data_IF_342374031046
#
_entry.id   IF_342374031046
#
_cell.length_a   1.000
_cell.length_b   1.000
_cell.length_c   1.000
_cell.angle_alpha   90.00
_cell.angle_beta   90.00
_cell.angle_gamma   90.00
#
_symmetry.space_group_name_H-M   'P 1'
#
loop_
_entity.id
_entity.type
_entity.pdbx_description
1 polymer ?
#
# COMPACT_ATOMS: atom_id res chain seq x y z
N UNK A 1 7.20 -13.74 -8.62
CA UNK A 1 6.43 -14.22 -7.56
C UNK A 1 6.89 -15.06 -6.40
N UNK A 2 6.69 -14.51 -5.11
CA UNK A 2 7.06 -15.80 -4.04
C UNK A 2 5.62 -16.08 -3.38
N UNK A 3 5.80 -16.90 -2.69
CA UNK A 3 4.61 -17.60 -1.92
C UNK A 3 3.97 -16.86 -1.09
N UNK A 4 2.59 -16.71 -1.27
CA UNK A 4 1.56 -15.52 -0.60
C UNK A 4 1.37 -16.60 0.93
N UNK A 5 1.86 -15.67 1.60
CA UNK A 5 1.27 -16.38 3.36
C UNK A 5 0.29 -16.08 4.03
N UNK A 6 -0.10 -14.54 3.40
CA UNK A 6 -1.49 -14.16 4.32
C UNK A 6 -2.08 -13.01 3.41
N UNK A 7 -3.30 -13.12 2.53
CA UNK A 7 -3.87 -11.76 2.35
C UNK A 7 -4.00 -11.06 3.60
N UNK A 8 -3.77 -9.78 3.81
CA UNK A 8 -4.06 -8.76 4.64
C UNK A 8 -4.94 -7.91 3.90
N UNK A 9 -5.33 -7.25 2.48
CA UNK A 9 -6.31 -6.68 2.09
C UNK A 9 -6.54 -7.30 0.77
N UNK A 10 -7.33 -7.04 0.03
CA UNK A 10 -7.90 -6.91 -1.12
C UNK A 10 -9.10 -6.03 -1.50
N UNK A 11 -9.57 -5.08 -2.49
CA UNK A 11 -10.28 -4.50 -2.92
C UNK A 11 -10.06 -3.08 -4.30
N UNK A 12 -10.96 -2.98 -4.58
CA UNK A 12 -11.11 -1.94 -5.94
C UNK A 12 -11.58 -0.52 -5.71
N UNK A 13 -10.41 0.38 -6.18
CA UNK A 13 -10.99 1.74 -6.19
C UNK A 13 -11.78 1.85 -6.78
N UNK A 14 -12.79 3.18 -6.46
CA UNK A 14 -13.76 3.81 -7.12
C UNK A 14 -13.94 4.11 -8.35
N UNK A 15 -12.30 4.33 -9.52
CA UNK A 15 -12.50 4.34 -10.82
C UNK A 15 -12.88 2.55 -11.35
N UNK A 16 -12.94 1.56 -10.37
CA UNK A 16 -13.22 0.11 -11.06
C UNK A 16 -12.39 -0.04 -12.36
N UNK A 17 -10.78 0.50 -11.99
CA UNK A 17 -9.89 -0.15 -12.91
C UNK A 17 -8.59 -0.54 -11.84
N UNK A 18 -8.37 0.19 -10.56
CA UNK A 18 -7.09 0.24 -10.15
C UNK A 18 -7.42 -1.51 -9.19
N UNK A 19 -6.89 -2.46 -9.19
CA UNK A 19 -7.07 -3.47 -8.15
C UNK A 19 -6.24 -2.94 -7.35
N UNK A 20 -6.43 -3.01 -6.04
CA UNK A 20 -5.33 -3.01 -5.49
C UNK A 20 -5.05 -4.32 -3.79
N UNK A 21 -4.02 -5.00 -3.80
CA UNK A 21 -3.41 -6.01 -3.33
C UNK A 21 -2.74 -5.73 -2.04
N UNK A 22 -2.88 -6.04 -1.13
CA UNK A 22 -2.31 -6.32 -0.10
C UNK A 22 -1.58 -7.48 0.84
N UNK A 23 -0.39 -8.08 0.56
CA UNK A 23 -0.29 -9.05 1.40
C UNK A 23 1.16 -9.31 1.87
N UNK A 24 0.96 -10.22 2.87
CA UNK A 24 2.14 -11.01 3.91
C UNK A 24 2.93 -12.45 2.85
N UNK A 25 4.16 -12.26 2.47
CA UNK A 25 4.65 -13.01 2.03
C UNK A 25 5.46 -14.34 2.81
N UNK A 26 6.07 -15.11 2.60
CA UNK A 26 6.73 -15.92 3.39
C UNK A 26 7.70 -15.98 3.57
N UNK A 27 8.20 -14.63 3.43
CA UNK A 27 9.42 -14.06 3.95
C UNK A 27 9.64 -13.03 4.95
N UNK A 28 7.97 -12.78 5.64
CA UNK A 28 7.63 -11.89 6.57
C UNK A 28 7.35 -9.91 5.99
N UNK A 29 7.58 -10.15 4.71
CA UNK A 29 7.76 -9.31 3.93
C UNK A 29 6.48 -8.52 3.23
N UNK A 30 5.94 -7.39 3.43
CA UNK A 30 4.56 -6.70 2.69
C UNK A 30 4.69 -6.33 1.53
N UNK A 31 4.09 -7.14 0.81
CA UNK A 31 3.73 -6.74 -0.62
C UNK A 31 2.57 -5.85 -1.19
N UNK A 32 2.62 -4.87 -1.72
CA UNK A 32 1.72 -4.09 -2.22
C UNK A 32 1.39 -3.56 -3.24
N UNK A 33 0.24 -4.48 -4.25
CA UNK A 33 0.02 -4.55 -5.61
C UNK A 33 -0.87 -3.51 -5.50
N UNK A 34 0.00 -2.86 -6.98
CA UNK A 34 -1.93 -1.57 -7.66
C UNK A 34 -1.50 -1.64 -9.17
N UNK A 35 -2.15 -2.03 -9.80
CA UNK A 35 -2.05 -1.64 -11.07
C UNK A 35 -0.67 -2.45 -11.75
N UNK A 36 0.68 -1.87 -12.41
CA UNK A 36 1.94 -2.14 -12.91
C UNK A 36 2.65 -1.38 -11.77
N UNK A 37 2.32 -0.89 -10.37
CA UNK A 37 3.01 -0.68 -9.13
C UNK A 37 3.20 -2.04 -8.52
N UNK A 38 4.26 -2.28 -8.14
CA UNK A 38 4.50 -3.64 -7.34
C UNK A 38 5.80 -3.04 -6.09
N UNK A 39 5.43 -2.80 -4.95
CA UNK A 39 6.27 -2.17 -3.96
C UNK A 39 6.51 -3.59 -3.02
N UNK A 40 7.58 -3.99 -2.43
CA UNK A 40 7.74 -4.95 -1.45
C UNK A 40 8.77 -4.76 -0.37
N UNK A 41 8.10 -4.66 0.93
CA UNK A 41 8.86 -3.72 1.99
C UNK A 41 8.94 -4.97 3.17
N UNK A 42 9.77 -4.52 3.82
CA UNK A 42 10.39 -4.91 5.29
C UNK A 42 8.89 -4.38 6.42
N UNK A 43 8.73 -4.60 7.42
CA UNK A 43 7.82 -4.09 8.32
C UNK A 43 7.92 -2.59 8.82
N UNK A 44 9.39 -2.31 8.85
CA UNK A 44 10.15 -0.93 9.20
C UNK A 44 9.64 0.04 8.09
N UNK A 45 9.96 -0.68 6.42
CA UNK A 45 9.89 -0.13 5.76
C UNK A 45 8.62 0.46 5.35
N UNK A 46 7.56 -0.55 5.82
CA UNK A 46 5.95 -0.32 5.57
C UNK A 46 5.29 0.71 6.32
N UNK A 47 6.05 0.60 7.65
CA UNK A 47 5.65 1.75 8.36
C UNK A 47 6.19 2.99 8.45
N UNK A 48 6.91 3.19 8.03
CA UNK A 48 7.86 4.63 7.66
C UNK A 48 6.95 5.10 5.81
N UNK A 49 6.54 4.09 5.41
CA UNK A 49 5.81 4.39 3.70
C UNK A 49 4.83 4.96 4.23
N UNK A 50 3.90 4.13 5.41
CA UNK A 50 2.21 4.56 5.91
C UNK A 50 2.37 6.15 6.42
N UNK A 51 3.37 5.84 7.20
CA UNK A 51 3.54 7.53 7.87
C UNK A 51 3.82 8.66 6.78
N UNK A 52 4.62 8.51 5.80
CA UNK A 52 4.97 9.54 4.99
C UNK A 52 3.40 9.51 4.23
N UNK A 53 2.58 8.72 4.15
CA UNK A 53 1.39 8.78 3.03
C UNK A 53 0.51 9.62 3.92
N UNK A 54 0.13 9.45 4.99
CA UNK A 54 -0.30 10.17 6.23
C UNK A 54 -0.07 11.54 6.27
N UNK A 55 1.24 11.83 6.40
CA UNK A 55 1.64 13.16 6.37
C UNK A 55 1.72 13.80 4.99
N UNK A 56 1.18 13.28 3.87
CA UNK A 56 1.42 13.90 2.31
C UNK A 56 -0.29 14.20 2.48
N UNK A 57 -0.57 13.36 2.92
CA UNK A 57 -2.50 13.25 2.57
C UNK A 57 -3.13 14.52 3.73
N UNK A 58 -2.06 14.90 4.80
CA UNK A 58 -2.58 16.21 5.79
C UNK A 58 -2.09 17.14 4.82
N UNK A 59 -1.00 17.41 4.53
CA UNK A 59 -1.23 18.54 3.61
C UNK A 59 -1.46 18.65 2.36
N UNK A 60 -1.97 17.99 1.51
CA UNK A 60 -2.60 17.86 0.51
C UNK A 60 -4.15 18.16 1.21
N UNK A 61 -4.71 18.18 2.01
CA UNK A 61 -5.66 18.29 2.66
C UNK A 61 -5.99 19.48 3.59
N UNK A 62 -4.74 20.68 3.61
CA UNK A 62 -4.55 21.78 3.85
C UNK A 62 -4.44 22.57 3.09
N UNK A 63 -4.05 22.20 2.21
CA UNK A 63 -3.79 23.30 0.23
C UNK A 63 -5.05 22.68 0.13
N UNK A 64 -6.05 22.15 0.28
CA UNK A 64 -7.37 22.53 -0.46
C UNK A 64 -7.96 22.65 -0.28
N UNK A 65 -8.50 22.94 1.49
CA UNK A 65 -9.20 23.63 2.00
C UNK A 65 -8.80 25.32 2.32
N UNK A 66 -7.53 25.79 1.75
CA UNK A 66 -6.91 27.15 1.52
C UNK A 66 -7.68 27.72 -0.24
#
# INVERSE_FOLDING_TARGET
MGIVERLLADFELEDQSTEVQIELNEKGRVDLHMDELQLTFTEEEYREFAEAVVEAGTSLKEMKDL
#
